data_IF_017925155518
#
_entry.id   IF_017925155518
#
_cell.length_a   1.000
_cell.length_b   1.000
_cell.length_c   1.000
_cell.angle_alpha   90.00
_cell.angle_beta   90.00
_cell.angle_gamma   90.00
#
_symmetry.space_group_name_H-M   'P 1'
#
loop_
_entity.id
_entity.type
_entity.pdbx_description
1 polymer ?
#
# COMPACT_ATOMS: atom_id res chain seq x y z
N UNK A 1 5.29 -27.22 -20.12
CA UNK A 1 4.02 -27.37 -19.18
C UNK A 1 3.36 -26.39 -18.34
N UNK A 2 1.90 -26.48 -18.36
CA UNK A 2 1.53 -25.45 -17.64
C UNK A 2 2.14 -25.61 -15.84
N UNK A 3 1.88 -24.43 -15.06
CA UNK A 3 2.10 -25.10 -13.55
C UNK A 3 0.80 -25.53 -12.66
N UNK A 4 1.22 -26.32 -11.94
CA UNK A 4 -0.72 -26.83 -11.26
C UNK A 4 -0.95 -25.94 -10.73
N UNK A 5 -2.12 -25.80 -10.19
CA UNK A 5 -2.78 -24.77 -10.03
C UNK A 5 -3.71 -25.54 -8.45
N UNK A 6 -3.56 -24.57 -7.39
CA UNK A 6 -3.71 -24.88 -6.24
C UNK A 6 -5.65 -24.59 -6.00
N UNK A 7 -6.25 -25.02 -5.09
CA UNK A 7 -7.74 -25.15 -4.57
C UNK A 7 -8.27 -23.46 -5.18
N UNK A 8 -7.54 -22.58 -4.50
CA UNK A 8 -8.06 -21.47 -4.79
C UNK A 8 -7.11 -20.71 -5.84
N UNK A 9 -7.19 -21.41 -7.14
CA UNK A 9 -6.97 -20.52 -8.36
C UNK A 9 -5.21 -19.83 -8.78
N UNK A 10 -4.72 -20.62 -7.88
CA UNK A 10 -3.23 -19.60 -7.90
C UNK A 10 -1.62 -21.06 -8.45
N UNK A 11 -1.45 -20.19 -8.79
CA UNK A 11 -0.18 -20.96 -9.66
C UNK A 11 0.83 -21.81 -8.33
N UNK A 12 1.26 -23.10 -8.32
CA UNK A 12 1.81 -23.51 -7.03
C UNK A 12 3.50 -23.06 -7.37
N UNK A 13 3.94 -22.78 -6.47
CA UNK A 13 5.37 -22.18 -6.48
C UNK A 13 6.44 -23.10 -5.89
N UNK A 14 7.16 -23.75 -7.10
CA UNK A 14 8.05 -24.92 -6.93
C UNK A 14 8.97 -25.11 -5.60
N UNK A 15 9.82 -24.13 -5.08
CA UNK A 15 10.39 -24.64 -3.96
C UNK A 15 10.73 -23.23 -3.30
N UNK A 16 11.14 -23.76 -1.97
CA UNK A 16 11.73 -22.17 -0.96
C UNK A 16 12.30 -20.98 -1.72
N UNK A 17 13.24 -21.46 -2.31
CA UNK A 17 13.93 -20.67 -3.14
C UNK A 17 13.62 -19.77 -4.36
N UNK A 18 12.23 -19.63 -4.48
CA UNK A 18 11.75 -19.34 -6.24
C UNK A 18 11.83 -17.85 -5.73
N UNK A 19 12.11 -16.82 -6.57
CA UNK A 19 12.42 -15.49 -6.47
C UNK A 19 10.74 -14.79 -6.15
N UNK A 20 9.73 -15.07 -6.27
CA UNK A 20 8.11 -14.97 -6.31
C UNK A 20 7.86 -15.34 -4.81
N UNK A 21 8.83 -15.64 -3.84
CA UNK A 21 8.15 -15.81 -2.87
C UNK A 21 8.81 -14.36 -1.98
N UNK A 22 7.86 -13.63 -1.10
CA UNK A 22 7.95 -12.84 0.05
C UNK A 22 8.52 -13.55 1.33
N UNK A 23 8.93 -11.91 2.09
CA UNK A 23 8.48 -12.65 3.80
C UNK A 23 7.81 -12.19 4.06
N UNK A 24 7.03 -12.18 4.69
CA UNK A 24 6.06 -11.95 6.16
C UNK A 24 6.50 -11.87 7.21
N UNK A 25 6.43 -10.91 8.00
CA UNK A 25 7.08 -10.86 9.25
C UNK A 25 6.28 -11.89 10.71
N UNK A 26 5.07 -11.59 10.14
CA UNK A 26 4.20 -12.25 11.22
C UNK A 26 4.26 -14.10 11.51
N UNK A 27 5.01 -14.70 9.88
CA UNK A 27 5.18 -16.20 10.26
C UNK A 27 6.14 -16.45 10.06
N UNK A 28 6.30 -17.41 10.18
CA UNK A 28 7.70 -18.58 10.99
C UNK A 28 8.40 -18.52 9.19
N UNK A 29 10.26 -18.23 9.15
CA UNK A 29 10.71 -18.67 7.65
C UNK A 29 11.14 -17.49 7.16
N UNK A 30 11.81 -17.66 5.90
CA UNK A 30 11.73 -16.51 5.17
C UNK A 30 11.55 -17.27 3.73
N UNK A 31 10.94 -16.43 2.57
CA UNK A 31 9.93 -16.85 1.16
C UNK A 31 9.15 -17.86 1.84
N UNK A 32 7.80 -16.95 2.67
CA UNK A 32 6.98 -17.79 3.50
C UNK A 32 5.24 -17.26 2.83
N UNK A 33 5.61 -16.31 1.86
CA UNK A 33 4.33 -16.24 1.03
C UNK A 33 4.50 -15.65 -0.22
N UNK A 34 3.73 -15.60 -1.21
CA UNK A 34 3.68 -15.07 -2.08
C UNK A 34 3.99 -13.50 -2.31
N UNK A 35 5.18 -13.05 -2.94
CA UNK A 35 5.51 -11.64 -2.91
C UNK A 35 4.59 -10.61 -3.39
N UNK A 36 4.62 -8.99 -3.34
CA UNK A 36 3.36 -8.10 -3.73
C UNK A 36 2.16 -8.41 -3.56
N UNK A 37 1.33 -8.15 -4.00
CA UNK A 37 -0.53 -8.05 -3.65
C UNK A 37 -0.53 -9.16 -2.23
N UNK A 38 -0.55 -10.25 -2.10
CA UNK A 38 -0.10 -11.64 -1.84
C UNK A 38 0.31 -11.05 -0.17
N UNK A 39 1.59 -10.67 -0.11
CA UNK A 39 2.41 -10.40 1.02
C UNK A 39 1.48 -8.95 1.37
N UNK A 40 1.46 -7.98 0.50
CA UNK A 40 0.62 -6.85 1.37
C UNK A 40 -0.23 -6.73 2.04
N UNK A 41 -1.45 -7.76 0.96
CA UNK A 41 -3.07 -8.24 2.17
C UNK A 41 -2.82 -9.14 3.10
N UNK A 42 -2.18 -9.97 2.90
CA UNK A 42 -2.04 -11.07 4.32
C UNK A 42 -0.84 -10.46 5.29
N UNK A 43 0.00 -9.47 5.25
CA UNK A 43 0.57 -8.25 6.38
C UNK A 43 -0.18 -7.42 6.81
N UNK A 44 -0.80 -6.65 5.85
CA UNK A 44 -2.10 -6.04 6.82
C UNK A 44 -3.12 -6.68 7.39
N UNK A 45 -3.93 -7.57 6.86
CA UNK A 45 -4.73 -8.50 7.74
C UNK A 45 -3.71 -9.16 9.04
N UNK A 46 -2.67 -9.37 9.19
CA UNK A 46 -1.62 -10.18 10.24
C UNK A 46 -1.88 -8.63 11.27
N UNK A 47 -0.94 -7.62 10.80
CA UNK A 47 -1.36 -6.64 11.66
C UNK A 47 -2.29 -6.57 12.46
N UNK A 48 -3.87 -6.33 11.50
CA UNK A 48 -4.94 -5.74 12.15
C UNK A 48 -5.41 -7.38 12.89
N UNK A 49 -5.45 -8.52 12.46
CA UNK A 49 -5.76 -9.09 13.54
C UNK A 49 -4.73 -9.91 14.99
N UNK A 50 -3.40 -9.07 14.90
CA UNK A 50 -2.29 -8.95 16.17
C UNK A 50 -3.29 -7.90 17.33
N UNK A 51 -3.63 -7.06 16.72
CA UNK A 51 -4.16 -6.07 17.39
C UNK A 51 -5.79 -6.02 17.87
N UNK A 52 -6.43 -6.80 16.87
CA UNK A 52 -7.61 -7.25 17.69
C UNK A 52 -8.27 -8.03 17.80
N UNK A 53 -7.28 -9.61 17.09
CA UNK A 53 -7.94 -10.95 17.60
C UNK A 53 -7.06 -11.47 18.60
N UNK A 54 -5.79 -11.65 18.72
CA UNK A 54 -4.83 -12.22 19.54
C UNK A 54 -3.25 -11.88 19.16
N UNK A 55 -2.60 -11.44 19.92
CA UNK A 55 -1.10 -11.66 19.86
C UNK A 55 -1.03 -12.48 18.57
N UNK A 56 0.39 -12.20 17.78
CA UNK A 56 0.76 -13.60 16.81
C UNK A 56 2.08 -13.55 17.32
N UNK A 57 2.03 -15.15 17.48
CA UNK A 57 3.61 -15.96 17.77
C UNK A 57 3.95 -16.35 16.27
N UNK A 58 4.97 -15.42 16.07
CA UNK A 58 5.80 -15.86 14.59
C UNK A 58 6.49 -17.14 14.31
N UNK A 59 7.00 -18.21 15.35
CA UNK A 59 7.65 -19.22 15.94
C UNK A 59 6.50 -20.71 15.47
N UNK A 60 5.58 -20.19 16.08
CA UNK A 60 4.23 -21.07 15.66
C UNK A 60 3.09 -20.87 14.62
N UNK A 61 3.29 -19.96 14.04
CA UNK A 61 2.69 -19.28 12.46
C UNK A 61 3.49 -19.71 11.42
N UNK A 62 2.40 -20.71 9.96
CA UNK A 62 3.22 -21.09 9.03
C UNK A 62 2.70 -20.47 8.03
N UNK A 63 3.71 -20.69 6.48
CA UNK A 63 3.02 -19.71 5.43
C UNK A 63 3.73 -20.64 4.40
N UNK A 64 4.06 -20.95 3.08
CA UNK A 64 4.45 -21.74 2.22
C UNK A 64 4.90 -22.80 2.66
N UNK A 65 4.36 -23.65 2.13
CA UNK A 65 4.85 -25.48 1.68
C UNK A 65 4.31 -26.20 0.42
N UNK A 66 5.39 -26.29 -0.28
CA UNK A 66 4.73 -26.95 -1.64
C UNK A 66 4.49 -27.99 -1.11
N UNK A 67 3.35 -28.46 -0.40
CA UNK A 67 3.08 -29.96 -0.53
C UNK A 67 1.41 -29.82 -0.61
N UNK A 68 1.24 -31.77 -0.80
CA UNK A 68 -0.72 -32.16 -1.06
C UNK A 68 -1.01 -31.82 -0.18
N UNK A 69 -2.37 -31.80 -0.04
CA UNK A 69 -2.69 -31.74 1.02
C UNK A 69 -3.15 -33.24 2.13
N UNK A 70 -3.22 -33.23 3.19
CA UNK A 70 -3.00 -34.86 3.84
C UNK A 70 -4.54 -35.78 2.85
N UNK A 71 -3.79 -36.85 2.75
CA UNK A 71 -4.68 -37.93 1.93
C UNK A 71 -4.96 -37.62 0.45
N UNK A 72 -4.63 -36.42 -0.26
CA UNK A 72 -5.38 -36.04 -1.52
C UNK A 72 -4.09 -35.91 -2.33
N UNK A 73 -4.33 -35.84 -3.40
CA UNK A 73 -4.15 -35.82 -4.58
C UNK A 73 -3.64 -34.15 -4.71
N UNK A 74 -4.65 -33.15 -4.23
CA UNK A 74 -4.33 -31.74 -4.22
C UNK A 74 -3.55 -30.98 -3.87
N UNK A 75 -2.98 -30.20 -4.40
CA UNK A 75 -2.56 -28.87 -4.13
C UNK A 75 -3.01 -28.37 -2.29
N UNK A 76 -2.11 -27.88 -1.81
CA UNK A 76 -2.70 -27.18 -0.76
C UNK A 76 -2.38 -25.57 -1.28
N UNK A 77 -3.27 -24.94 -0.75
CA UNK A 77 -3.19 -23.47 -0.83
C UNK A 77 -2.20 -22.96 -0.34
N UNK A 78 -1.06 -23.23 0.64
CA UNK A 78 -0.55 -22.99 1.22
C UNK A 78 1.07 -23.24 0.11
N UNK A 79 0.91 -23.84 -1.03
CA UNK A 79 1.82 -24.49 -2.17
C UNK A 79 1.79 -23.34 -2.96
N UNK A 80 0.83 -22.28 -3.35
CA UNK A 80 0.99 -21.63 -3.78
C UNK A 80 1.57 -19.81 -2.82
N UNK A 81 2.09 -19.81 -1.38
CA UNK A 81 2.34 -18.51 -0.64
C UNK A 81 0.87 -17.98 -0.45
N UNK A 82 -0.10 -18.51 -0.52
CA UNK A 82 -1.58 -17.19 -0.67
C UNK A 82 -2.36 -17.95 -0.09
N UNK A 83 -1.89 -18.46 1.53
CA UNK A 83 -2.56 -19.03 2.60
C UNK A 83 -0.94 -18.69 3.99
N UNK A 84 -1.75 -18.99 4.79
CA UNK A 84 -1.13 -18.62 6.19
C UNK A 84 -2.03 -19.25 7.46
N UNK A 85 -1.07 -19.89 8.27
CA UNK A 85 -1.92 -20.30 9.13
C UNK A 85 -1.09 -19.47 10.62
N UNK A 86 -2.26 -19.36 12.11
CA UNK A 86 -1.62 -18.22 12.61
C UNK A 86 -1.99 -18.81 13.88
N UNK A 87 -0.59 -18.86 14.78
CA UNK A 87 -0.69 -19.47 15.90
C UNK A 87 -1.21 -21.24 16.45
N UNK A 88 -0.99 -21.81 15.12
CA UNK A 88 -1.13 -23.21 14.87
C UNK A 88 -1.14 -23.76 16.07
N UNK A 89 -0.62 -23.82 16.74
CA UNK A 89 -0.23 -25.21 17.94
C UNK A 89 -1.13 -24.87 18.76
N UNK A 90 -1.84 -23.39 19.24
CA UNK A 90 -2.98 -23.05 19.93
C UNK A 90 -4.50 -23.04 19.03
N UNK A 91 -4.18 -23.15 17.84
CA UNK A 91 -5.30 -23.25 17.10
C UNK A 91 -5.88 -25.18 16.01
N UNK A 92 -5.43 -25.90 16.71
CA UNK A 92 -5.30 -27.18 15.90
C UNK A 92 -6.74 -27.26 15.11
N UNK A 93 -5.95 -27.83 14.07
CA UNK A 93 -7.37 -28.27 13.39
C UNK A 93 -8.30 -29.28 13.48
N UNK A 94 -9.46 -29.31 13.06
CA UNK A 94 -10.99 -30.16 13.80
C UNK A 94 -11.76 -29.37 14.84
N UNK A 95 -11.16 -28.24 15.51
CA UNK A 95 -11.35 -27.98 16.87
C UNK A 95 -11.73 -26.17 16.78
N UNK A 96 -12.79 -25.99 17.70
CA UNK A 96 -13.19 -24.60 17.66
C UNK A 96 -12.49 -24.19 19.40
N UNK A 97 -11.40 -23.27 18.63
CA UNK A 97 -10.97 -22.65 19.87
C UNK A 97 -11.03 -21.24 20.34
N UNK A 98 -10.95 -20.84 19.13
CA UNK A 98 -11.92 -19.14 19.44
C UNK A 98 -12.80 -18.78 20.05
N UNK A 99 -12.69 -18.04 21.04
CA UNK A 99 -13.93 -17.62 21.96
C UNK A 99 -14.75 -17.08 21.03
N UNK A 100 -16.40 -16.43 21.56
CA UNK A 100 -16.93 -16.03 20.49
C UNK A 100 -16.56 -14.39 20.42
N UNK A 101 -16.49 -13.95 21.38
CA UNK A 101 -15.24 -12.51 20.91
C UNK A 101 -14.53 -12.29 19.67
N UNK A 102 -13.52 -13.61 20.03
CA UNK A 102 -12.57 -13.68 18.61
C UNK A 102 -13.06 -13.55 17.55
N UNK A 103 -14.46 -14.83 17.33
CA UNK A 103 -14.67 -14.80 16.39
C UNK A 103 -15.29 -13.87 15.69
N UNK A 104 -16.35 -12.66 16.44
CA UNK A 104 -16.68 -11.59 16.36
C UNK A 104 -15.76 -10.59 15.74
N UNK A 105 -14.61 -10.57 16.53
CA UNK A 105 -13.40 -9.78 15.52
C UNK A 105 -12.49 -10.71 14.57
N UNK A 106 -12.20 -11.65 14.01
CA UNK A 106 -12.31 -12.42 12.84
C UNK A 106 -13.20 -12.12 11.69
N UNK A 107 -14.59 -12.30 12.25
CA UNK A 107 -15.66 -12.01 11.14
C UNK A 107 -15.90 -10.35 10.83
N UNK A 108 -15.42 -9.33 11.82
CA UNK A 108 -14.70 -7.92 11.19
C UNK A 108 -13.91 -7.80 10.67
N UNK A 109 -12.60 -8.36 10.70
CA UNK A 109 -11.28 -8.17 9.52
C UNK A 109 -11.96 -9.14 7.81
N UNK A 110 -12.54 -10.39 8.19
CA UNK A 110 -13.04 -10.81 6.74
C UNK A 110 -14.20 -9.69 5.59
N UNK A 111 -14.51 -8.78 6.68
CA UNK A 111 -15.60 -7.74 6.03
C UNK A 111 -14.16 -6.79 5.45
N UNK A 112 -13.56 -6.44 6.27
CA UNK A 112 -12.42 -5.79 5.74
C UNK A 112 -11.49 -5.66 4.96
N UNK A 113 -11.38 -6.81 4.50
CA UNK A 113 -10.37 -7.64 4.06
C UNK A 113 -11.35 -8.93 3.21
N UNK A 114 -12.25 -8.17 2.29
CA UNK A 114 -13.24 -9.00 1.48
C UNK A 114 -12.50 -10.36 0.65
N UNK A 115 -11.16 -10.02 0.25
CA UNK A 115 -10.11 -10.74 -0.59
C UNK A 115 -10.29 -12.11 0.17
N UNK A 116 -10.22 -12.14 1.21
CA UNK A 116 -9.68 -13.40 2.03
C UNK A 116 -10.91 -14.16 2.60
N UNK A 117 -10.27 -15.84 2.76
CA UNK A 117 -11.52 -16.56 3.12
C UNK A 117 -10.75 -17.10 4.80
N UNK A 118 -11.49 -17.64 5.44
CA UNK A 118 -10.86 -18.05 6.67
C UNK A 118 -11.43 -19.77 6.96
N UNK A 119 -10.50 -20.53 7.54
CA UNK A 119 -10.76 -21.87 7.42
C UNK A 119 -11.59 -22.35 8.42
N UNK A 120 -11.91 -21.41 9.27
CA UNK A 120 -12.93 -21.40 10.69
C UNK A 120 -14.10 -21.73 9.92
N UNK A 121 -15.00 -21.38 8.91
CA UNK A 121 -16.64 -21.16 8.00
C UNK A 121 -16.40 -22.65 7.64
N UNK A 122 -15.64 -23.50 7.42
CA UNK A 122 -15.28 -25.21 6.68
C UNK A 122 -15.86 -25.75 7.96
N UNK A 123 -16.70 -26.61 7.19
CA UNK A 123 -17.75 -27.92 7.44
C UNK A 123 -17.08 -28.56 8.43
N UNK A 124 -17.63 -28.49 9.90
CA UNK A 124 -17.07 -28.98 11.37
C UNK A 124 -15.98 -30.48 11.11
N UNK A 125 -15.91 -31.26 9.96
CA UNK A 125 -15.41 -32.36 9.39
C UNK A 125 -13.55 -31.66 8.40
N UNK A 126 -13.68 -30.04 8.54
CA UNK A 126 -12.32 -29.75 7.49
C UNK A 126 -12.56 -28.70 8.21
N UNK A 127 -12.75 -28.43 10.06
CA UNK A 127 -12.61 -27.41 10.04
C UNK A 127 -11.29 -26.86 10.62
N UNK A 128 -10.74 -25.41 10.46
CA UNK A 128 -9.07 -25.11 10.27
C UNK A 128 -9.03 -23.51 10.74
N UNK A 129 -9.42 -23.74 12.25
CA UNK A 129 -9.36 -22.06 12.37
C UNK A 129 -7.99 -21.57 11.83
N UNK A 130 -7.33 -21.87 12.28
CA UNK A 130 -5.79 -21.21 12.16
C UNK A 130 -5.58 -20.79 11.25
N UNK A 131 -6.41 -21.30 9.60
CA UNK A 131 -5.83 -20.90 8.42
C UNK A 131 -6.78 -19.66 7.60
N UNK A 132 -5.98 -19.32 7.03
CA UNK A 132 -6.57 -17.71 6.61
C UNK A 132 -5.70 -17.91 4.95
N UNK A 133 -6.47 -18.01 3.51
CA UNK A 133 -6.30 -17.30 2.55
C UNK A 133 -6.65 -16.57 1.54
N UNK A 134 -5.99 -16.03 0.59
CA UNK A 134 -6.85 -15.05 -0.44
C UNK A 134 -7.61 -16.07 -1.02
N UNK A 135 -8.97 -15.40 -1.33
CA UNK A 135 -9.99 -16.07 -1.90
C UNK A 135 -10.25 -15.05 -3.18
N UNK A 136 -9.71 -14.91 -3.89
CA UNK A 136 -9.77 -13.52 -5.17
C UNK A 136 -8.72 -13.61 -6.02
N UNK A 137 -9.03 -13.47 -7.30
CA UNK A 137 -8.07 -13.82 -8.51
C UNK A 137 -7.24 -12.72 -8.36
N UNK A 138 -6.07 -12.96 -8.93
CA UNK A 138 -4.79 -11.34 -9.17
C UNK A 138 -5.39 -10.09 -9.26
N UNK A 139 -6.37 -9.57 -10.34
CA UNK A 139 -6.43 -8.73 -10.55
C UNK A 139 -7.33 -7.89 -9.37
N UNK A 140 -8.53 -9.05 -8.98
CA UNK A 140 -9.81 -8.27 -7.38
C UNK A 140 -8.37 -7.85 -6.21
N UNK A 141 -7.56 -8.99 -6.36
CA UNK A 141 -6.66 -8.85 -4.95
C UNK A 141 -5.65 -7.87 -5.57
N UNK A 142 -5.08 -7.42 -6.54
CA UNK A 142 -4.05 -6.17 -7.24
C UNK A 142 -5.18 -4.77 -6.89
N UNK A 143 -6.44 -4.48 -6.93
CA UNK A 143 -6.98 -3.66 -6.78
C UNK A 143 -7.33 -3.57 -5.50
N UNK A 144 -7.57 -4.33 -4.69
CA UNK A 144 -8.14 -4.26 -2.74
C UNK A 144 -6.53 -3.83 -2.10
N UNK A 145 -5.22 -4.71 -2.96
CA UNK A 145 -4.39 -4.04 -2.24
C UNK A 145 -3.79 -2.57 -2.58
N UNK A 146 -4.41 -2.44 -3.53
CA UNK A 146 -4.09 -0.44 -3.45
C UNK A 146 -5.23 0.46 -2.99
N UNK A 147 -6.28 -0.52 -2.26
CA UNK A 147 -6.99 0.33 -1.31
C UNK A 147 -6.27 0.28 0.25
N UNK A 148 -5.54 -0.45 0.27
CA UNK A 148 -4.42 -0.66 1.74
C UNK A 148 -3.19 0.56 1.15
N UNK A 149 -3.22 0.94 0.23
CA UNK A 149 -2.02 1.65 0.42
C UNK A 149 -1.31 1.38 -0.91
N UNK A 150 -1.14 0.36 -1.80
CA UNK A 150 -0.43 -0.02 -2.78
C UNK A 150 0.53 -1.39 -2.41
N UNK A 151 0.26 -2.68 -3.19
CA UNK A 151 0.86 -3.90 -2.66
C UNK A 151 2.32 -3.79 -2.86
N UNK A 152 3.18 -3.41 -1.91
CA UNK A 152 4.71 -3.37 -1.96
C UNK A 152 4.73 -3.65 -0.34
N UNK A 153 5.86 -4.04 0.34
CA UNK A 153 6.07 -3.58 1.53
C UNK A 153 6.31 -2.02 2.14
N UNK A 154 5.76 -1.02 2.15
CA UNK A 154 5.44 0.20 2.52
C UNK A 154 6.77 0.62 2.02
N UNK A 155 7.24 1.14 0.66
CA UNK A 155 7.80 1.70 0.30
C UNK A 155 9.11 2.50 1.42
N UNK A 156 10.23 1.69 1.80
CA UNK A 156 10.89 2.43 3.53
C UNK A 156 11.15 3.81 3.01
N UNK A 157 11.11 4.52 4.07
CA UNK A 157 11.15 5.92 4.28
C UNK A 157 12.12 6.28 3.91
N UNK A 158 13.44 5.71 3.49
CA UNK A 158 14.53 6.20 3.07
C UNK A 158 15.51 4.68 2.24
N UNK A 159 16.23 4.87 1.16
CA UNK A 159 16.78 3.49 0.58
C UNK A 159 18.18 4.37 0.43
N UNK A 160 19.37 2.73 0.23
CA UNK A 160 20.76 3.64 -0.06
C UNK A 160 20.11 4.25 -1.23
N UNK A 161 20.94 5.77 -1.90
CA UNK A 161 21.11 6.00 -2.95
C UNK A 161 21.84 5.43 -3.96
N UNK A 162 22.86 4.56 -3.89
CA UNK A 162 23.60 4.07 -5.08
C UNK A 162 24.39 2.38 -4.03
N UNK A 163 24.66 1.50 -4.66
CA UNK A 163 25.23 0.26 -4.34
C UNK A 163 26.54 0.82 -4.06
N UNK A 164 27.66 0.18 -2.75
CA UNK A 164 28.68 0.76 -2.75
C UNK A 164 29.96 0.48 -1.49
N UNK A 165 30.87 1.35 -1.31
CA UNK A 165 31.32 1.53 0.08
C UNK A 165 31.59 3.09 0.11
N UNK A 166 31.48 3.71 1.72
CA UNK A 166 31.53 4.97 1.71
C UNK A 166 32.87 5.37 1.57
N UNK A 167 33.39 5.93 0.66
CA UNK A 167 34.82 6.33 0.18
C UNK A 167 34.85 7.28 0.77
N UNK A 168 34.40 8.56 1.31
CA UNK A 168 34.62 9.85 2.18
C UNK A 168 32.95 10.61 2.63
N UNK A 169 33.85 10.72 4.18
CA UNK A 169 32.37 11.33 4.60
C UNK A 169 32.25 12.69 4.67
N UNK A 170 31.41 13.08 5.05
CA UNK A 170 30.91 14.42 5.68
C UNK A 170 31.42 15.09 6.79
N UNK A 171 32.38 16.00 6.44
CA UNK A 171 33.36 17.07 7.20
C UNK A 171 34.49 17.64 6.58
N UNK A 172 35.32 17.98 7.83
CA UNK A 172 36.61 18.45 7.27
C UNK A 172 38.00 17.81 6.75
N UNK A 173 38.50 17.75 6.22
CA UNK A 173 39.63 17.30 5.35
C UNK A 173 40.67 18.16 4.99
N UNK A 174 42.02 17.64 4.80
CA UNK A 174 42.97 18.47 4.19
C UNK A 174 42.85 18.86 3.06
N UNK A 175 42.11 18.90 1.93
CA UNK A 175 41.56 19.50 1.61
C UNK A 175 39.98 20.23 0.75
N UNK A 176 40.01 21.01 2.20
CA UNK A 176 38.68 21.72 2.80
C UNK A 176 37.52 21.08 3.12
N UNK A 177 36.35 21.48 3.27
CA UNK A 177 35.31 20.55 3.58
C UNK A 177 34.60 20.05 2.79
N UNK A 178 34.23 18.79 3.08
CA UNK A 178 32.91 17.85 2.53
C UNK A 178 31.79 18.01 2.75
N UNK A 179 31.17 18.38 2.00
CA UNK A 179 29.82 18.75 2.26
C UNK A 179 28.66 17.83 1.91
N UNK A 180 29.39 16.38 1.79
CA UNK A 180 28.42 15.54 1.25
C UNK A 180 29.37 14.24 2.02
N UNK A 181 28.15 12.83 1.57
CA UNK A 181 29.26 11.09 1.66
C UNK A 181 29.13 10.97 -0.24
N UNK A 182 30.32 10.60 0.01
CA UNK A 182 30.79 9.59 -1.23
C UNK A 182 30.72 8.19 -0.98
N UNK A 183 30.44 7.59 -1.98
CA UNK A 183 29.74 6.42 -2.21
C UNK A 183 30.44 5.49 -2.87
N UNK A 184 31.47 4.98 -3.30
CA UNK A 184 31.70 4.19 -4.05
C UNK A 184 31.70 2.91 -5.18
N UNK A 185 32.04 2.81 -6.55
CA UNK A 185 31.30 1.55 -7.15
C UNK A 185 32.03 0.88 -7.29
N UNK A 186 33.59 1.12 -6.61
CA UNK A 186 34.57 0.15 -7.04
C UNK A 186 35.66 0.14 -8.01
N UNK A 187 35.64 1.83 -8.58
CA UNK A 187 35.92 1.85 -9.89
C UNK A 187 34.61 1.64 -11.39
N UNK A 188 33.84 0.97 -11.04
CA UNK A 188 32.39 0.55 -11.72
C UNK A 188 31.51 1.66 -11.77
N UNK A 189 30.47 2.11 -13.12
CA UNK A 189 29.47 2.62 -13.04
C UNK A 189 28.41 2.05 -11.89
N UNK A 190 27.42 2.45 -11.13
CA UNK A 190 26.74 2.47 -10.49
C UNK A 190 25.46 2.80 -10.91
N UNK A 191 23.63 2.26 -10.44
CA UNK A 191 22.62 2.61 -10.43
C UNK A 191 22.66 3.80 -9.46
N UNK A 192 21.95 4.96 -9.81
CA UNK A 192 21.15 5.91 -8.92
C UNK A 192 19.93 5.82 -9.03
N UNK A 193 19.76 6.06 -7.62
CA UNK A 193 18.22 6.05 -7.10
C UNK A 193 17.81 7.03 -6.04
N UNK A 194 16.41 7.72 -6.52
CA UNK A 194 16.14 8.51 -5.12
C UNK A 194 16.13 7.67 -3.95
N UNK A 195 16.76 8.05 -3.16
CA UNK A 195 17.03 8.09 -1.27
C UNK A 195 15.97 8.44 -0.99
N UNK A 196 14.93 9.46 -0.81
CA UNK A 196 13.76 9.71 -1.02
C UNK A 196 12.77 9.85 -1.61
N UNK A 197 11.25 9.68 -1.40
CA UNK A 197 10.47 10.56 -2.53
C UNK A 197 10.29 12.06 -2.34
N UNK A 198 10.21 12.23 -3.96
CA UNK A 198 10.30 13.83 -3.43
C UNK A 198 9.84 14.17 -5.18
N UNK A 199 9.95 15.68 -5.74
CA UNK A 199 10.18 16.25 -7.15
C UNK A 199 11.15 16.36 -7.40
N UNK A 200 11.96 16.59 -8.62
CA UNK A 200 12.80 16.73 -9.36
C UNK A 200 12.59 17.97 -9.24
N UNK A 201 13.70 18.78 -8.62
CA UNK A 201 14.01 20.41 -8.55
C UNK A 201 14.62 20.80 -9.86
N UNK A 202 15.97 19.83 -9.70
CA UNK A 202 17.26 20.46 -10.66
C UNK A 202 17.74 19.21 -11.34
N UNK A 203 18.11 19.80 -12.90
CA UNK A 203 18.99 18.47 -13.30
C UNK A 203 19.96 19.46 -14.07
N UNK A 204 21.38 18.77 -14.27
CA UNK A 204 22.58 19.46 -14.73
C UNK A 204 22.86 18.00 -15.61
N UNK A 205 23.01 18.43 -17.17
CA UNK A 205 23.39 17.33 -18.33
C UNK A 205 24.55 17.88 -18.87
N UNK A 206 25.34 16.95 -19.96
CA UNK A 206 26.53 17.29 -20.57
C UNK A 206 27.64 18.23 -19.91
N UNK A 207 28.01 17.87 -18.93
CA UNK A 207 29.52 18.43 -18.44
C UNK A 207 30.47 17.16 -18.49
N UNK A 208 31.80 17.62 -18.97
CA UNK A 208 32.99 16.75 -19.24
C UNK A 208 33.52 16.20 -17.72
N UNK A 209 34.41 15.26 -18.06
CA UNK A 209 35.35 14.95 -17.39
C UNK A 209 36.30 16.39 -17.07
N UNK A 210 36.44 16.54 -15.60
CA UNK A 210 37.51 17.50 -15.23
C UNK A 210 36.79 19.11 -15.71
N UNK A 211 35.62 19.50 -15.96
CA UNK A 211 35.37 20.70 -16.57
C UNK A 211 34.94 21.33 -14.83
N UNK A 212 35.63 22.47 -15.07
CA UNK A 212 35.81 23.72 -13.76
C UNK A 212 34.46 24.17 -13.02
N UNK A 213 33.76 24.27 -12.00
CA UNK A 213 32.60 24.60 -11.53
C UNK A 213 32.47 25.96 -12.01
N UNK A 214 33.55 26.73 -12.45
CA UNK A 214 33.50 28.06 -13.00
C UNK A 214 33.08 27.98 -14.49
N UNK A 215 32.74 27.01 -15.46
CA UNK A 215 32.14 27.10 -16.71
C UNK A 215 31.14 26.21 -16.38
N UNK A 216 29.70 26.74 -17.19
CA UNK A 216 28.39 26.39 -17.02
C UNK A 216 27.68 25.81 -15.87
N UNK A 217 26.52 25.80 -15.91
CA UNK A 217 25.77 25.60 -14.92
C UNK A 217 26.17 24.07 -13.60
N UNK A 218 26.08 24.51 -12.57
CA UNK A 218 25.92 23.23 -11.62
C UNK A 218 25.28 23.20 -10.77
N UNK A 219 25.07 22.09 -10.03
CA UNK A 219 23.73 21.92 -8.64
C UNK A 219 24.83 22.76 -7.77
N UNK A 220 25.88 22.32 -7.42
CA UNK A 220 26.62 22.43 -5.96
C UNK A 220 28.10 23.01 -6.88
N UNK A 221 28.43 24.39 -6.55
CA UNK A 221 29.44 24.52 -7.37
C UNK A 221 30.90 23.88 -6.76
N UNK A 222 31.59 23.57 -7.56
CA UNK A 222 32.97 22.86 -7.37
C UNK A 222 32.92 21.27 -6.46
N UNK A 223 31.63 20.66 -6.35
CA UNK A 223 31.01 19.88 -5.26
C UNK A 223 30.45 18.63 -6.36
N UNK A 224 30.28 19.35 -8.17
CA UNK A 224 29.23 18.41 -8.23
C UNK A 224 29.66 18.26 -10.00
N UNK A 225 29.09 17.33 -10.93
CA UNK A 225 29.39 17.48 -12.19
C UNK A 225 28.18 17.49 -12.90
N UNK A 226 27.68 16.55 -13.57
CA UNK A 226 26.64 16.40 -13.68
C UNK A 226 25.85 15.71 -12.35
N UNK A 227 24.13 15.82 -12.53
CA UNK A 227 23.36 15.42 -11.46
C UNK A 227 22.20 15.97 -11.68
N UNK A 228 20.98 14.90 -10.33
CA UNK A 228 19.85 15.78 -10.24
C UNK A 228 19.81 16.33 -9.11
N UNK A 229 18.80 17.33 -8.35
CA UNK A 229 18.24 17.39 -6.85
C UNK A 229 17.16 17.20 -7.16
N UNK A 230 16.44 16.45 -6.11
CA UNK A 230 14.82 16.18 -5.72
C UNK A 230 14.75 16.98 -4.23
N UNK A 231 13.38 18.01 -4.32
CA UNK A 231 13.04 18.46 -2.90
C UNK A 231 12.16 17.44 -2.88
N UNK A 232 12.19 16.91 -1.15
CA UNK A 232 11.20 16.08 -0.33
C UNK A 232 9.58 17.10 -0.04
N UNK A 233 9.12 16.54 0.61
CA UNK A 233 7.14 16.97 0.43
C UNK A 233 7.78 17.85 2.29
N UNK A 234 8.68 17.69 2.89
CA UNK A 234 8.94 18.51 3.55
C UNK A 234 9.56 19.64 3.41
N UNK A 235 10.01 19.97 2.55
CA UNK A 235 11.04 21.18 1.82
C UNK A 235 12.68 20.70 2.04
N UNK A 236 13.41 20.03 2.31
CA UNK A 236 14.46 19.09 2.50
C UNK A 236 14.84 18.71 0.86
N UNK A 237 16.24 18.98 0.33
CA UNK A 237 16.69 18.38 -0.80
C UNK A 237 17.77 17.16 -0.47
N UNK A 238 17.79 16.38 -1.51
CA UNK A 238 18.63 15.35 -1.82
C UNK A 238 19.62 15.81 -3.25
N UNK A 239 21.11 15.75 -3.30
CA UNK A 239 21.85 16.33 -4.22
C UNK A 239 22.74 14.97 -4.92
N UNK A 240 22.43 14.37 -6.32
CA UNK A 240 23.43 13.12 -6.69
C UNK A 240 23.87 13.64 -7.16
N UNK A 241 25.53 13.87 -7.01
CA UNK A 241 26.60 14.92 -7.71
C UNK A 241 27.11 13.52 -8.78
N UNK A 242 27.93 13.95 -10.11
CA UNK A 242 28.40 12.82 -10.99
C UNK A 242 27.63 11.81 -11.65
N UNK A 243 26.81 12.13 -11.94
CA UNK A 243 25.42 11.34 -12.33
C UNK A 243 24.98 11.63 -13.46
N UNK A 244 25.04 10.99 -14.30
CA UNK A 244 24.11 10.77 -15.93
C UNK A 244 23.21 10.76 -15.72
N UNK A 245 22.12 11.97 -15.49
CA UNK A 245 20.80 12.05 -15.33
C UNK A 245 20.14 10.79 -16.57
N UNK A 246 19.37 9.93 -16.56
CA UNK A 246 18.58 9.96 -17.15
C UNK A 246 18.00 10.60 -18.11
N UNK A 247 17.74 9.72 -19.66
CA UNK A 247 17.39 11.25 -20.61
C UNK A 247 15.46 11.58 -20.03
N UNK A 248 15.03 10.51 -20.09
CA UNK A 248 13.41 10.50 -19.87
C UNK A 248 13.30 11.60 -18.43
N UNK A 249 14.07 11.77 -17.56
CA UNK A 249 13.70 12.69 -15.80
C UNK A 249 13.84 14.06 -16.41
N UNK A 250 12.62 14.72 -16.21
CA UNK A 250 12.28 16.12 -16.01
C UNK A 250 12.64 17.01 -14.75
N UNK A 251 12.93 17.90 -14.46
CA UNK A 251 12.34 18.82 -13.97
C UNK A 251 10.50 18.66 -13.84
N UNK A 252 10.37 18.58 -12.40
CA UNK A 252 8.86 18.34 -11.80
C UNK A 252 8.52 16.87 -11.97
N UNK A 253 8.97 16.18 -12.61
CA UNK A 253 8.69 14.61 -12.34
C UNK A 253 8.71 14.60 -10.51
N UNK A 254 7.72 13.70 -10.34
CA UNK A 254 7.65 13.55 -9.04
C UNK A 254 8.82 11.70 -8.94
N UNK A 255 9.26 11.58 -8.09
CA UNK A 255 9.66 9.94 -7.96
C UNK A 255 9.34 9.44 -6.35
N UNK A 256 9.23 8.09 -6.66
CA UNK A 256 8.79 7.69 -5.09
C UNK A 256 10.92 6.67 -4.77
N UNK A 257 10.99 6.54 -3.47
CA UNK A 257 11.88 5.91 -3.21
C UNK A 257 12.01 4.85 -3.55
N UNK A 258 13.56 4.81 -4.35
CA UNK A 258 14.40 4.09 -5.18
C UNK A 258 14.16 3.92 -6.15
N UNK A 259 13.88 4.85 -7.19
CA UNK A 259 13.09 5.47 -8.56
C UNK A 259 14.90 5.82 -8.81
N UNK A 260 14.45 5.15 -10.22
CA UNK A 260 15.78 5.11 -10.75
C UNK A 260 15.97 6.70 -11.59
N UNK A 261 17.12 7.91 -10.89
CA UNK A 261 17.82 8.87 -11.31
C UNK A 261 18.59 8.78 -12.74
N UNK A 262 19.13 7.77 -12.76
CA UNK A 262 20.59 7.70 -13.25
C UNK A 262 21.57 6.64 -13.21
N UNK A 263 22.77 7.26 -13.91
CA UNK A 263 24.44 6.32 -13.15
C UNK A 263 25.35 7.04 -13.16
N UNK A 264 26.06 6.80 -12.02
CA UNK A 264 27.30 7.73 -11.70
C UNK A 264 28.27 7.48 -12.76
N UNK A 265 28.78 8.53 -13.11
CA UNK A 265 29.63 9.11 -14.13
C UNK A 265 30.87 9.65 -13.86
N UNK A 266 31.55 10.68 -14.82
CA UNK A 266 32.97 10.81 -14.66
C UNK A 266 33.32 12.15 -14.43
N UNK A 267 31.69 13.18 -14.34
CA UNK A 267 31.31 14.45 -15.09
C UNK A 267 32.33 15.53 -13.91
N UNK A 268 32.45 16.78 -13.97
CA UNK A 268 33.06 17.63 -13.23
C UNK A 268 34.56 17.14 -12.69
N UNK A 269 34.63 17.70 -11.72
CA UNK A 269 37.09 17.51 -10.95
C UNK A 269 36.09 16.15 -9.93
N UNK A 270 36.61 14.64 -10.61
CA UNK A 270 36.58 13.78 -9.97
C UNK A 270 37.84 12.56 -10.16
N UNK A 271 37.61 11.86 -9.45
CA UNK A 271 39.14 10.78 -8.76
C UNK A 271 38.36 9.73 -9.76
N UNK A 272 37.00 9.41 -9.32
CA UNK A 272 36.66 8.23 -10.10
C UNK A 272 35.56 7.74 -10.14
N UNK A 273 34.71 6.59 -10.53
CA UNK A 273 33.49 6.47 -10.27
C UNK A 273 32.49 6.62 -8.80
N UNK A 274 32.33 7.57 -8.12
CA UNK A 274 30.99 7.61 -7.33
C UNK A 274 30.04 8.53 -7.37
N UNK A 275 29.05 8.29 -6.33
CA UNK A 275 27.93 9.03 -6.02
C UNK A 275 28.33 10.03 -5.12
N UNK A 276 28.11 11.60 -5.29
CA UNK A 276 28.53 12.23 -4.63
C UNK A 276 27.11 12.53 -3.87
N UNK A 277 26.83 12.72 -2.71
CA UNK A 277 25.36 12.82 -2.04
C UNK A 277 25.15 13.94 -0.63
N UNK A 278 24.52 14.84 -1.45
CA UNK A 278 24.27 16.18 -0.11
C UNK A 278 22.93 15.91 0.57
N UNK A 279 22.91 16.11 1.56
CA UNK A 279 21.32 16.69 2.06
C UNK A 279 21.41 17.80 2.22
N UNK A 280 20.17 18.52 1.69
CA UNK A 280 19.96 20.29 2.42
C UNK A 280 18.72 20.20 3.34
N UNK A 281 19.03 21.04 4.24
CA UNK A 281 17.86 21.40 4.89
C UNK A 281 16.91 22.32 4.13
N UNK A 282 15.49 22.72 4.39
CA UNK A 282 14.79 23.27 3.63
C UNK A 282 14.98 25.01 3.35
N UNK A 283 16.32 25.11 3.98
CA UNK A 283 16.98 26.81 4.18
C UNK A 283 17.74 26.53 2.97
N UNK A 284 18.30 25.39 2.31
CA UNK A 284 19.68 25.53 1.67
C UNK A 284 21.47 25.21 1.69
N UNK A 285 21.08 25.02 2.95
CA UNK A 285 22.32 24.32 4.05
C UNK A 285 22.60 23.13 3.86
N UNK A 286 23.56 22.48 4.05
CA UNK A 286 24.05 21.51 3.90
C UNK A 286 24.21 20.69 5.18
N UNK A 287 23.75 19.17 5.14
CA UNK A 287 24.16 18.60 7.08
C UNK A 287 24.56 17.05 6.17
N UNK A 288 24.82 16.54 7.53
CA UNK A 288 25.60 15.38 7.31
C UNK A 288 24.82 14.30 7.04
N UNK A 289 25.17 13.83 5.95
CA UNK A 289 23.77 12.64 5.38
C UNK A 289 23.36 11.22 6.05
N UNK A 290 24.69 11.10 6.97
CA UNK A 290 24.70 9.94 8.09
C UNK A 290 23.88 9.83 8.80
N UNK A 291 23.60 11.16 9.40
CA UNK A 291 22.02 11.42 10.58
C UNK A 291 20.42 10.97 9.42
N UNK A 292 20.50 11.14 8.67
CA UNK A 292 19.42 10.22 7.90
C UNK A 292 19.39 9.01 7.88
N UNK A 293 20.76 8.23 7.74
CA UNK A 293 21.51 7.09 6.98
C UNK A 293 20.96 6.05 8.32
N UNK A 294 21.32 6.81 9.89
CA UNK A 294 21.19 6.13 10.81
C UNK A 294 19.35 6.52 11.61
N UNK A 295 18.61 7.55 11.44
CA UNK A 295 17.00 7.39 11.67
C UNK A 295 16.47 6.84 11.01
N UNK A 296 16.66 6.12 9.81
CA UNK A 296 16.35 5.37 9.24
C UNK A 296 16.44 3.81 9.17
N UNK A 297 17.25 4.20 9.83
CA UNK A 297 18.10 2.47 9.80
C UNK A 297 18.90 1.81 8.45
N UNK A 298 19.05 2.57 7.13
CA UNK A 298 19.86 2.23 6.21
C UNK A 298 21.23 2.38 6.02
N UNK A 299 21.73 1.24 5.85
CA UNK A 299 23.24 1.36 5.90
C UNK A 299 24.25 1.65 4.29
N UNK A 300 24.61 3.12 4.74
CA UNK A 300 25.02 3.82 3.44
C UNK A 300 26.11 2.76 2.77
N UNK A 301 25.64 2.58 1.35
CA UNK A 301 26.16 1.72 -0.02
C UNK A 301 25.78 0.13 0.01
N UNK A 302 24.81 0.22 0.83
CA UNK A 302 23.63 -1.22 0.64
C UNK A 302 23.11 -0.98 -0.62
N UNK A 303 22.40 -2.59 -0.64
CA UNK A 303 21.76 -2.64 -1.70
C UNK A 303 20.18 -1.87 -1.96
N UNK A 304 20.10 -0.64 -2.60
CA UNK A 304 18.51 0.57 -3.15
C UNK A 304 17.85 -0.64 -2.73
N UNK A 305 16.86 -0.30 -2.62
CA UNK A 305 15.22 -0.28 -2.79
C UNK A 305 15.28 -0.02 -3.84
N UNK A 306 14.73 -1.42 -4.62
CA UNK A 306 13.81 -1.18 -6.05
C UNK A 306 12.10 -1.33 -6.26
N UNK A 307 11.56 0.00 -6.60
CA UNK A 307 9.66 -0.41 -6.35
C UNK A 307 9.90 -1.65 -7.54
N UNK A 308 9.28 -2.23 -7.34
CA UNK A 308 8.28 -3.47 -8.26
C UNK A 308 8.22 -2.42 -9.81
N UNK A 309 8.61 -3.06 -10.61
CA UNK A 309 8.48 -2.84 -12.15
C UNK A 309 6.63 -2.39 -11.97
N UNK A 310 6.80 -1.29 -12.71
CA UNK A 310 5.09 -0.76 -13.23
C UNK A 310 5.41 -2.15 -14.11
N UNK A 311 3.79 -2.67 -14.31
CA UNK A 311 3.64 -3.87 -14.77
C UNK A 311 3.66 -3.38 -16.18
N UNK A 312 4.35 -4.62 -16.98
CA UNK A 312 4.94 -3.89 -18.62
C UNK A 312 3.63 -3.60 -19.12
N UNK A 313 3.67 -2.39 -19.89
CA UNK A 313 2.95 -1.66 -20.80
C UNK A 313 2.24 -2.96 -21.69
N UNK A 314 0.72 -2.96 -21.60
CA UNK A 314 0.22 -3.60 -22.65
C UNK A 314 0.45 -2.83 -24.05
N UNK A 315 0.54 -3.60 -25.22
CA UNK A 315 0.84 -2.78 -26.47
C UNK A 315 0.29 -1.89 -26.81
N UNK A 316 0.93 -0.84 -27.24
CA UNK A 316 0.60 0.74 -27.53
C UNK A 316 -0.28 0.80 -28.03
N UNK A 317 -1.80 1.99 -27.83
CA UNK A 317 -2.67 2.14 -28.36
C UNK A 317 -2.33 4.09 -28.02
N UNK A 318 -2.28 4.56 -29.10
CA UNK A 318 -1.98 5.68 -28.89
C UNK A 318 -2.02 6.92 -27.80
N UNK A 319 -1.22 8.05 -27.99
CA UNK A 319 -1.40 8.91 -26.67
C UNK A 319 -2.35 9.26 -26.28
N UNK A 320 -2.65 9.84 -25.01
CA UNK A 320 -4.03 9.92 -24.55
C UNK A 320 -4.33 11.25 -25.02
N UNK A 321 -5.52 11.85 -25.93
CA UNK A 321 -6.14 12.95 -26.03
C UNK A 321 -6.30 13.36 -24.67
N UNK A 322 -6.57 14.67 -24.04
CA UNK A 322 -6.88 15.06 -22.76
C UNK A 322 -8.39 14.83 -22.29
N UNK A 323 -7.91 14.54 -20.95
CA UNK A 323 -9.00 13.68 -20.18
C UNK A 323 -10.64 13.56 -20.41
N UNK A 324 -10.48 12.37 -20.76
CA UNK A 324 -11.89 11.92 -21.16
C UNK A 324 -12.48 11.87 -19.83
N UNK A 325 -13.92 13.28 -19.86
CA UNK A 325 -14.69 13.29 -19.00
C UNK A 325 -15.60 11.75 -18.55
N UNK A 326 -15.81 11.31 -17.33
CA UNK A 326 -16.56 9.82 -17.10
C UNK A 326 -17.62 10.24 -17.78
N UNK A 327 -17.99 9.63 -18.75
CA UNK A 327 -19.56 9.60 -18.79
C UNK A 327 -20.84 9.83 -18.13
N UNK A 328 -21.33 11.16 -17.68
CA UNK A 328 -22.28 11.49 -16.66
C UNK A 328 -23.43 10.49 -17.03
N UNK A 329 -23.62 9.41 -16.25
CA UNK A 329 -24.73 9.09 -16.00
C UNK A 329 -25.89 9.49 -15.61
N UNK A 330 -27.42 10.24 -15.81
CA UNK A 330 -28.41 10.82 -15.50
C UNK A 330 -28.78 9.94 -14.25
N UNK A 331 -28.65 8.28 -14.43
CA UNK A 331 -28.91 7.69 -13.44
C UNK A 331 -28.43 7.65 -11.74
N UNK A 332 -27.15 8.04 -12.17
CA UNK A 332 -26.21 8.32 -11.31
C UNK A 332 -25.96 9.63 -10.27
N UNK A 333 -26.36 10.98 -11.32
CA UNK A 333 -26.60 11.84 -10.92
C UNK A 333 -28.42 11.86 -9.50
N UNK A 334 -28.69 11.48 -10.57
CA UNK A 334 -30.63 11.81 -9.64
C UNK A 334 -30.32 10.86 -8.67
N UNK A 335 -29.47 9.73 -8.36
CA UNK A 335 -29.21 8.91 -7.01
C UNK A 335 -28.05 9.45 -6.38
N UNK A 336 -27.08 10.37 -6.70
CA UNK A 336 -26.12 11.44 -6.13
C UNK A 336 -27.15 12.68 -4.89
N UNK A 337 -28.11 12.95 -5.59
CA UNK A 337 -29.31 14.14 -5.42
C UNK A 337 -30.35 13.34 -4.61
N UNK A 338 -30.77 12.52 -4.96
CA UNK A 338 -31.26 11.45 -3.50
C UNK A 338 -30.91 11.34 -2.19
N UNK A 339 -29.02 10.64 -2.51
CA UNK A 339 -28.67 10.28 -1.03
C UNK A 339 -27.86 12.13 -0.50
N UNK A 340 -27.98 12.90 -1.38
CA UNK A 340 -27.97 14.12 -0.40
C UNK A 340 -28.89 15.04 0.03
N UNK A 341 -29.88 14.55 -0.76
CA UNK A 341 -31.16 15.37 0.24
C UNK A 341 -31.52 14.59 1.24
N UNK A 342 -31.75 13.58 1.34
CA UNK A 342 -32.38 12.63 2.46
C UNK A 342 -31.38 12.15 3.29
N UNK A 343 -30.06 11.47 2.83
CA UNK A 343 -29.39 10.97 3.42
C UNK A 343 -27.96 12.17 3.85
N UNK A 344 -28.00 13.24 3.57
CA UNK A 344 -26.86 14.09 3.54
C UNK A 344 -25.90 13.62 3.58
N UNK A 345 -25.75 12.97 2.25
CA UNK A 345 -24.24 12.41 2.25
C UNK A 345 -23.10 13.27 1.93
N UNK A 346 -23.02 14.22 1.09
CA UNK A 346 -21.93 15.25 0.97
C UNK A 346 -21.34 14.74 -0.30
N UNK A 347 -21.95 13.97 -1.00
CA UNK A 347 -21.73 13.17 -2.91
C UNK A 347 -21.45 14.35 -3.92
N UNK A 348 -20.07 14.45 -4.66
CA UNK A 348 -20.26 15.55 -5.98
C UNK A 348 -21.75 14.91 -6.63
N UNK A 349 -22.23 15.77 -7.23
CA UNK A 349 -23.27 15.40 -7.95
C UNK A 349 -22.94 15.84 -9.18
N UNK A 350 -22.32 15.18 -9.70
CA UNK A 350 -21.44 15.33 -11.04
C UNK A 350 -21.75 14.19 -12.66
N UNK A 351 -22.83 12.93 -11.80
CA UNK A 351 -23.21 11.87 -12.50
C UNK A 351 -22.26 10.37 -12.50
N UNK A 352 -20.69 10.79 -11.63
CA UNK A 352 -19.69 9.97 -11.95
C UNK A 352 -19.72 8.88 -10.42
N UNK A 353 -19.86 7.47 -10.93
CA UNK A 353 -19.89 6.74 -9.31
C UNK A 353 -18.29 6.81 -9.63
N UNK A 354 -17.76 7.60 -8.75
CA UNK A 354 -16.79 7.19 -8.38
C UNK A 354 -16.87 6.71 -6.67
N UNK A 355 -15.68 6.60 -6.02
CA UNK A 355 -15.07 5.69 -4.86
C UNK A 355 -15.96 6.51 -3.49
N UNK A 356 -16.35 7.91 -3.36
CA UNK A 356 -17.60 8.30 -2.40
C UNK A 356 -18.74 7.39 -2.73
N UNK A 357 -19.23 7.62 -3.99
CA UNK A 357 -20.46 7.23 -4.21
C UNK A 357 -20.50 6.15 -4.20
N UNK A 358 -19.17 5.19 -4.49
CA UNK A 358 -19.22 3.33 -3.55
C UNK A 358 -19.65 3.31 -1.77
N UNK A 359 -18.32 4.24 -1.30
CA UNK A 359 -18.50 4.25 -0.05
C UNK A 359 -19.83 4.46 0.57
N UNK A 360 -20.65 5.35 -0.19
CA UNK A 360 -21.91 5.95 0.11
C UNK A 360 -22.75 4.57 0.41
N UNK A 361 -22.96 3.83 -1.10
CA UNK A 361 -23.87 2.92 -1.75
C UNK A 361 -24.11 1.87 -0.41
N UNK A 362 -22.23 1.32 -0.49
CA UNK A 362 -22.17 0.13 0.48
C UNK A 362 -22.82 -0.04 2.39
N UNK A 363 -22.80 1.38 2.33
CA UNK A 363 -22.95 1.72 3.81
C UNK A 363 -23.99 2.31 3.89
N UNK A 364 -25.31 2.84 2.76
CA UNK A 364 -27.11 2.51 2.75
C UNK A 364 -27.19 1.23 2.97
N UNK A 365 -27.01 0.33 1.79
CA UNK A 365 -27.18 -1.14 2.32
C UNK A 365 -27.12 -1.73 3.64
N UNK A 366 -26.36 -1.27 4.55
CA UNK A 366 -25.91 -1.91 5.74
C UNK A 366 -27.26 -1.13 6.72
N UNK A 367 -27.49 -0.04 6.23
CA UNK A 367 -28.24 0.60 7.21
C UNK A 367 -29.55 -0.05 7.11
N UNK A 368 -30.02 0.08 5.20
CA UNK A 368 -31.18 -1.14 5.08
C UNK A 368 -31.44 -1.88 6.05
N UNK A 369 -30.46 -2.86 5.96
CA UNK A 369 -30.21 -4.43 6.52
C UNK A 369 -30.67 -3.93 7.54
N UNK A 370 -29.70 -2.95 8.38
CA UNK A 370 -30.04 -2.96 9.82
C UNK A 370 -31.41 -2.51 10.32
N UNK A 371 -32.00 -1.24 9.71
CA UNK A 371 -33.29 -1.06 9.45
C UNK A 371 -34.55 -2.43 9.48
N UNK A 372 -34.04 -3.02 8.58
CA UNK A 372 -35.01 -4.10 8.37
C UNK A 372 -35.23 -5.29 9.76
N UNK A 373 -34.42 -5.52 10.55
CA UNK A 373 -34.31 -6.36 11.81
C UNK A 373 -35.44 -5.38 12.72
N UNK A 374 -36.14 -4.48 12.23
CA UNK A 374 -36.89 -3.55 13.69
C UNK A 374 -38.30 -3.75 13.08
N UNK A 375 -38.99 -4.47 13.64
CA UNK A 375 -40.65 -4.70 13.50
C UNK A 375 -41.56 -3.69 12.97
N UNK A 376 -41.05 -2.59 13.54
CA UNK A 376 -41.17 -1.24 13.37
C UNK A 376 -41.61 -0.46 11.67
N UNK A 377 -40.36 -1.30 11.38
CA UNK A 377 -40.17 -0.80 10.20
C UNK A 377 -41.24 -1.47 8.65
N UNK A 378 -42.04 -1.10 8.55
CA UNK A 378 -42.93 -1.77 7.63
C UNK A 378 -43.25 -0.21 6.46
N UNK A 379 -43.10 -0.93 4.76
CA UNK A 379 -42.69 -1.91 4.33
C UNK A 379 -41.25 -1.98 4.97
N UNK A 380 -40.60 -3.39 4.43
CA UNK A 380 -39.07 -3.66 4.26
C UNK A 380 -39.03 -3.21 2.83
N UNK A 381 -37.28 -2.73 3.52
CA UNK A 381 -36.99 -1.96 2.48
C UNK A 381 -36.14 -2.75 1.93
N UNK A 382 -36.04 -2.76 0.49
CA UNK A 382 -35.15 -3.28 -0.60
C UNK A 382 -33.23 -3.08 -0.01
N UNK A 383 -32.77 -3.61 0.12
CA UNK A 383 -31.14 -3.54 -0.04
C UNK A 383 -30.34 -3.23 -1.48
N UNK A 384 -31.30 -1.82 -1.93
CA UNK A 384 -30.50 -1.06 -3.03
C UNK A 384 -29.09 -0.10 -2.91
N UNK A 385 -28.60 0.28 -1.33
CA UNK A 385 -28.08 1.25 -1.86
C UNK A 385 -28.32 3.02 -1.90
N UNK A 386 -29.94 2.65 -1.99
CA UNK A 386 -30.67 4.24 -2.08
C UNK A 386 -31.42 4.89 -0.91
N UNK A 387 -30.56 5.55 -0.17
CA UNK A 387 -30.74 6.79 0.74
C UNK A 387 -31.78 7.34 -0.29
N UNK A 388 -33.09 7.47 -0.30
CA UNK A 388 -34.24 8.16 -0.76
C UNK A 388 -35.02 7.87 0.42
N UNK A 389 -36.24 8.63 -0.09
CA UNK A 389 -37.39 9.11 0.95
C UNK A 389 -37.78 7.57 1.78
N UNK A 390 -38.12 6.60 1.13
CA UNK A 390 -38.46 5.41 1.76
C UNK A 390 -37.29 4.76 2.78
N UNK A 391 -35.92 4.93 2.67
CA UNK A 391 -34.79 4.88 3.66
C UNK A 391 -34.84 5.68 5.17
N UNK A 392 -35.44 7.35 4.24
CA UNK A 392 -35.39 7.90 5.58
C UNK A 392 -36.54 7.81 6.33
N UNK A 393 -37.93 7.31 5.71
CA UNK A 393 -38.85 7.20 6.65
C UNK A 393 -39.06 5.65 7.20
N UNK A 394 -38.18 4.91 7.00
CA UNK A 394 -38.01 3.82 7.73
C UNK A 394 -36.94 4.26 8.87
N UNK A 395 -36.21 5.31 8.66
CA UNK A 395 -34.84 5.50 9.95
C UNK A 395 -36.57 6.48 10.95
N UNK A 396 -37.28 6.99 10.59
CA UNK A 396 -37.95 7.72 11.47
C UNK A 396 -39.19 6.77 12.11
N UNK A 397 -39.69 5.46 11.46
CA UNK A 397 -40.21 4.12 12.08
C UNK A 397 -39.53 3.76 12.89
N UNK A 398 -38.18 3.37 13.03
CA UNK A 398 -37.14 3.27 13.80
C UNK A 398 -37.44 3.97 15.24
N UNK A 399 -36.55 5.29 15.03
CA UNK A 399 -37.16 6.54 16.03
C UNK A 399 -37.94 6.72 16.72
N UNK A 400 -39.37 6.39 16.21
CA UNK A 400 -40.64 6.95 16.55
C UNK A 400 -40.92 5.57 17.51
N UNK A 401 -41.07 4.43 16.85
CA UNK A 401 -41.39 3.45 18.21
C UNK A 401 -40.20 2.88 19.25
N UNK A 402 -38.81 3.71 19.24
CA UNK A 402 -38.41 2.86 20.14
C UNK A 402 -37.44 4.26 20.80
N UNK A 403 -38.46 5.60 21.35
CA UNK A 403 -37.48 6.45 21.99
C UNK A 403 -36.55 6.07 23.04
N UNK A 404 -36.44 5.02 23.77
CA UNK A 404 -35.22 4.59 24.53
C UNK A 404 -34.02 4.33 24.23
N UNK A 405 -33.95 3.61 23.04
CA UNK A 405 -32.87 3.55 21.77
C UNK A 405 -32.57 4.26 21.10
N UNK A 406 -33.49 5.28 20.30
CA UNK A 406 -33.12 6.52 19.52
C UNK A 406 -32.95 7.31 19.60
N UNK A 407 -33.35 7.69 21.07
CA UNK A 407 -33.66 9.29 22.07
C UNK A 407 -35.14 9.53 21.72
N UNK A 408 -35.76 10.48 22.52
CA UNK A 408 -36.54 10.80 22.95
C UNK A 408 -37.68 11.96 21.11
N UNK A 409 -37.14 11.99 20.59
CA UNK A 409 -37.76 13.06 19.62
C UNK A 409 -36.83 12.30 18.30
N UNK A 410 -38.16 11.89 17.35
CA UNK A 410 -37.38 11.02 16.15
C UNK A 410 -37.10 12.37 14.87
N UNK A 411 -36.26 12.36 13.87
CA UNK A 411 -35.34 13.19 13.75
C UNK A 411 -35.14 12.81 12.21
N UNK A 412 -35.18 11.70 11.80
CA UNK A 412 -34.57 11.27 10.88
C UNK A 412 -33.46 11.70 9.98
N UNK A 413 -32.64 11.59 11.36
CA UNK A 413 -30.78 12.20 11.22
C UNK A 413 -30.11 10.25 11.51
N UNK A 414 -29.87 9.55 10.64
CA UNK A 414 -28.45 8.82 10.94
C UNK A 414 -27.45 9.14 11.81
N UNK A 415 -27.91 9.60 12.92
CA UNK A 415 -26.57 10.26 13.79
C UNK A 415 -25.85 9.12 14.94
N UNK A 416 -25.01 9.39 15.44
CA UNK A 416 -24.01 8.55 16.55
C UNK A 416 -25.05 7.70 17.47
N UNK A 417 -26.29 8.37 17.52
CA UNK A 417 -27.45 7.58 18.47
C UNK A 417 -28.20 6.47 17.73
N UNK A 418 -28.59 6.97 16.46
CA UNK A 418 -29.10 5.76 15.56
C UNK A 418 -27.85 4.84 15.22
N UNK A 419 -26.79 5.50 14.68
CA UNK A 419 -26.23 4.39 14.46
C UNK A 419 -25.50 3.59 15.69
N UNK A 420 -25.05 4.03 16.76
CA UNK A 420 -25.55 3.02 17.91
C UNK A 420 -26.44 1.76 18.03
N UNK A 421 -27.43 2.55 17.77
CA UNK A 421 -29.01 1.61 18.04
C UNK A 421 -29.01 0.52 17.33
N UNK A 422 -28.20 0.76 15.67
CA UNK A 422 -28.51 -0.30 14.61
C UNK A 422 -27.45 -1.43 14.56
N UNK A 423 -26.49 -0.85 15.19
CA UNK A 423 -25.41 -1.46 15.24
C UNK A 423 -24.33 -1.88 13.76
N UNK A 424 -24.78 -0.16 13.39
CA UNK A 424 -24.26 -0.51 11.99
C UNK A 424 -22.73 0.47 12.37
N UNK A 425 -21.71 1.07 11.29
CA UNK A 425 -20.53 1.80 11.18
C UNK A 425 -21.09 3.35 10.87
N UNK A 426 -20.03 3.95 11.82
CA UNK A 426 -20.79 5.48 11.70
C UNK A 426 -20.75 5.92 9.65
N UNK A 427 -21.13 6.78 9.69
CA UNK A 427 -21.28 7.48 8.38
C UNK A 427 -20.20 7.80 7.74
N UNK A 428 -19.69 7.40 6.67
CA UNK A 428 -19.00 7.66 5.75
C UNK A 428 -18.44 9.11 5.74
N UNK A 429 -17.77 9.93 5.98
CA UNK A 429 -17.18 10.68 5.66
C UNK A 429 -17.07 11.00 3.63
N UNK A 430 -18.00 11.36 3.25
CA UNK A 430 -17.55 11.41 1.30
C UNK A 430 -17.87 12.92 1.34
N UNK A 431 -17.24 13.78 2.04
CA UNK A 431 -17.51 15.59 1.49
C UNK A 431 -16.26 15.66 0.79
#
# INVERSE_FOLDING_TARGET
MSAPITPNGWAVVPDYGDPALGTLDAVAGRGNVLAGDVAAVLGAFCADFAREVEPIVKADSWGYAPRKQHGSDRWSNHASGTAVDLNASRRPEFRSTYTAAQKVAIRALLVRYPVLRWGGDWSPAELDEMHFEIAASPAVLATFAQTLGGGAMAAPRMTSPVQGYVSSRYGSRSGGFHAGLDIAGGGVSRTVRAAFAGTVERIVRGRARGQSASIGAVLAPGRSGNGVVVRNPDGERQLYGHVTADAGLKIGDNVGVGDRLGVTDLSGVTTGYHLHFEVWTARGATRNPEIDFRTFDVTPGAAPYVPAAPPAPAPSKPAPSAPTQQARDPKVLAWQQRANRYGKAGLVEDGVKGSKSLRWEAWVRQLQTALNRWKAVAPKLVVDGDYGAVTDNAVYQAQKANPARFGPKPDRVVGPKTVRALGIPAKPDVS
#
